data_IF_321719624037
#
_entry.id   IF_321719624037
#
_cell.length_a   1.000
_cell.length_b   1.000
_cell.length_c   1.000
_cell.angle_alpha   90.00
_cell.angle_beta   90.00
_cell.angle_gamma   90.00
#
_symmetry.space_group_name_H-M   'P 1'
#
loop_
_entity.id
_entity.type
_entity.pdbx_description
1 polymer ?
#
# COMPACT_ATOMS: atom_id res chain seq x y z
N UNK A 1 5.30 28.20 15.20
CA UNK A 1 6.03 27.65 13.97
C UNK A 1 5.11 27.14 12.97
N UNK A 2 4.79 27.85 11.94
CA UNK A 2 3.31 27.54 10.96
C UNK A 2 3.65 26.25 10.30
N UNK A 3 2.69 25.43 10.81
CA UNK A 3 2.50 24.00 10.32
C UNK A 3 2.17 24.38 9.00
N UNK A 4 3.06 23.84 8.25
CA UNK A 4 3.39 24.01 6.79
C UNK A 4 2.00 22.87 5.79
N UNK A 5 1.14 23.31 5.75
CA UNK A 5 -0.36 22.03 5.31
C UNK A 5 -0.04 21.28 4.07
N UNK A 6 -0.01 19.98 4.08
CA UNK A 6 0.61 19.17 3.36
C UNK A 6 -1.05 19.68 2.25
N UNK A 7 -0.40 19.77 0.74
CA UNK A 7 -1.15 19.92 -0.08
C UNK A 7 -1.80 18.56 -0.61
N UNK A 8 -3.18 18.35 -1.39
CA UNK A 8 -3.31 17.34 -1.94
C UNK A 8 -2.46 16.50 -2.41
N UNK A 9 -1.79 16.80 -2.78
CA UNK A 9 -0.54 15.33 -4.00
C UNK A 9 0.30 14.97 -2.88
N UNK A 10 0.94 15.82 -2.15
CA UNK A 10 1.77 15.53 -0.68
C UNK A 10 1.17 14.74 0.28
N UNK A 11 -0.25 15.03 0.48
CA UNK A 11 -0.29 14.85 1.87
C UNK A 11 -1.33 13.84 1.72
N UNK A 12 -2.10 13.55 0.28
CA UNK A 12 -2.98 12.41 -0.23
C UNK A 12 -2.69 11.68 -1.42
N UNK A 13 -2.65 11.87 -2.58
CA UNK A 13 -2.74 11.52 -3.46
C UNK A 13 -0.95 10.40 -3.53
N UNK A 14 0.21 11.08 -3.37
CA UNK A 14 1.55 10.36 -2.91
C UNK A 14 1.74 8.80 -1.84
N UNK A 15 0.62 9.19 -0.58
CA UNK A 15 -0.02 8.00 0.56
C UNK A 15 -0.68 7.10 -0.31
N UNK A 16 -1.91 7.57 -0.87
CA UNK A 16 -2.69 6.71 -1.33
C UNK A 16 -2.26 5.31 -2.54
N UNK A 17 -1.19 6.39 -3.34
CA UNK A 17 -0.77 5.81 -4.35
C UNK A 17 0.65 4.51 -3.79
N UNK A 18 0.98 4.79 -2.88
CA UNK A 18 2.07 4.32 -2.12
C UNK A 18 1.75 2.75 -1.42
N UNK A 19 0.29 2.99 -1.10
CA UNK A 19 -0.33 2.13 0.09
C UNK A 19 -0.97 1.07 -1.56
N UNK A 20 -1.39 1.85 -1.98
CA UNK A 20 -2.24 0.33 -3.52
C UNK A 20 -0.84 -0.33 -4.26
N UNK A 21 0.40 0.46 -4.57
CA UNK A 21 1.10 -0.21 -5.17
C UNK A 21 2.04 -0.85 -4.31
N UNK A 22 1.60 -1.94 -3.68
CA UNK A 22 2.23 -2.92 -2.85
C UNK A 22 2.85 -4.03 -3.30
N UNK A 23 3.64 -4.93 -2.34
CA UNK A 23 3.90 -6.31 -2.75
C UNK A 23 3.62 -6.92 -3.60
N UNK A 24 2.34 -7.22 -3.38
CA UNK A 24 1.23 -8.33 -4.00
C UNK A 24 1.73 -8.00 -5.65
N UNK A 25 1.51 -6.78 -6.11
CA UNK A 25 1.48 -6.16 -7.39
C UNK A 25 3.28 -6.66 -8.53
N UNK A 26 4.60 -7.04 -7.37
CA UNK A 26 5.42 -7.66 -7.64
C UNK A 26 5.56 -8.84 -7.62
N UNK A 27 5.33 -9.11 -6.76
CA UNK A 27 5.43 -10.50 -6.04
C UNK A 27 4.16 -11.79 -6.55
N UNK A 28 3.30 -11.36 -6.43
CA UNK A 28 2.22 -12.31 -6.21
C UNK A 28 0.69 -12.10 -7.82
N UNK A 29 1.08 -11.21 -8.58
CA UNK A 29 0.36 -10.82 -9.59
C UNK A 29 0.73 -11.60 -10.66
N UNK A 30 2.19 -12.04 -11.21
CA UNK A 30 2.55 -13.21 -11.80
C UNK A 30 1.79 -14.99 -11.33
N UNK A 31 2.65 -15.00 -10.34
CA UNK A 31 2.21 -16.66 -10.05
C UNK A 31 0.37 -16.60 -10.06
N UNK A 32 -0.35 -15.68 -9.60
CA UNK A 32 -2.09 -15.63 -10.04
C UNK A 32 -2.47 -16.09 -11.55
N UNK A 33 -2.10 -14.72 -12.40
CA UNK A 33 -2.19 -14.79 -13.28
C UNK A 33 -1.38 -16.41 -14.37
N UNK A 34 -0.51 -17.26 -13.61
CA UNK A 34 0.21 -18.54 -14.01
C UNK A 34 -1.11 -19.65 -13.43
N UNK A 35 -1.90 -19.40 -12.58
CA UNK A 35 -2.29 -20.41 -11.89
C UNK A 35 -3.83 -19.66 -12.64
N UNK A 36 -4.90 -18.84 -12.46
CA UNK A 36 -6.17 -18.71 -12.71
C UNK A 36 -6.29 -18.39 -14.61
N UNK A 37 -5.20 -17.94 -15.06
CA UNK A 37 -5.19 -17.88 -16.50
C UNK A 37 -5.17 -16.07 -16.01
N UNK A 38 -5.04 -15.40 -17.54
CA UNK A 38 -5.30 -14.13 -17.82
C UNK A 38 -6.91 -13.67 -17.89
N UNK A 39 -7.81 -14.23 -18.37
CA UNK A 39 -8.67 -13.85 -18.43
C UNK A 39 -9.67 -14.21 -17.05
N UNK A 40 -9.50 -14.74 -15.76
CA UNK A 40 -9.37 -14.88 -14.50
C UNK A 40 -8.99 -13.33 -13.68
N UNK A 41 -8.00 -13.85 -14.03
CA UNK A 41 -6.59 -12.54 -12.90
C UNK A 41 -7.47 -11.27 -13.84
N UNK A 42 -8.13 -11.35 -14.88
CA UNK A 42 -8.68 -9.67 -14.98
C UNK A 42 -9.76 -9.58 -14.27
N UNK A 43 -10.80 -10.60 -14.53
CA UNK A 43 -12.16 -10.54 -13.94
C UNK A 43 -11.72 -10.31 -12.09
N UNK A 44 -10.71 -11.29 -11.71
CA UNK A 44 -10.74 -10.97 -10.07
C UNK A 44 -10.71 -9.28 -10.10
N UNK A 45 -9.29 -8.53 -10.66
CA UNK A 45 -8.91 -7.12 -10.99
C UNK A 45 -10.28 -6.77 -10.88
N UNK A 46 -11.02 -6.56 -11.81
CA UNK A 46 -11.90 -5.85 -12.19
C UNK A 46 -13.68 -5.83 -10.65
N UNK A 47 -13.44 -6.97 -10.52
CA UNK A 47 -14.13 -6.81 -9.01
C UNK A 47 -13.47 -6.09 -7.66
N UNK A 48 -12.25 -6.65 -7.73
CA UNK A 48 -11.56 -5.61 -6.60
C UNK A 48 -11.88 -4.11 -7.10
N UNK A 49 -11.41 -3.49 -8.11
CA UNK A 49 -11.50 -2.58 -8.02
C UNK A 49 -12.96 -1.90 -8.17
N UNK A 50 -13.85 -2.44 -8.23
CA UNK A 50 -15.45 -2.21 -8.37
C UNK A 50 -15.53 -2.09 -6.48
N UNK A 51 -15.15 -2.88 -6.16
CA UNK A 51 -15.62 -2.49 -4.95
C UNK A 51 -14.47 -1.35 -4.14
N UNK A 52 -13.33 -1.47 -4.49
CA UNK A 52 -12.96 -0.35 -3.95
C UNK A 52 -13.52 1.40 -4.17
N UNK A 53 -13.94 1.00 -5.44
CA UNK A 53 -14.63 2.37 -6.03
C UNK A 53 -15.55 2.62 -5.38
N UNK A 54 -16.87 1.98 -5.20
CA UNK A 54 -18.08 2.04 -4.20
C UNK A 54 -17.76 2.48 -2.96
N UNK A 55 -16.90 1.93 -2.52
CA UNK A 55 -15.88 2.32 -1.09
C UNK A 55 -15.62 3.56 -0.70
N UNK A 56 -14.81 4.02 -1.95
CA UNK A 56 -14.19 5.12 -1.96
C UNK A 56 -15.54 6.25 -2.31
N UNK A 57 -16.54 6.30 -3.03
CA UNK A 57 -17.37 7.15 -3.06
C UNK A 57 -18.15 7.17 -1.98
N UNK A 58 -18.59 6.48 -1.27
CA UNK A 58 -19.07 6.71 -0.31
C UNK A 58 -18.31 7.20 1.14
N UNK A 59 -16.68 6.79 0.89
CA UNK A 59 -15.85 7.83 1.81
C UNK A 59 -15.83 9.08 1.45
N UNK A 60 -16.11 9.47 0.57
CA UNK A 60 -15.82 10.69 -0.50
C UNK A 60 -17.09 11.53 0.31
N UNK A 61 -18.24 10.95 0.25
CA UNK A 61 -19.93 11.41 0.49
C UNK A 61 -19.58 11.63 2.04
N UNK A 62 -19.47 11.17 2.83
CA UNK A 62 -19.17 11.10 4.82
C UNK A 62 -17.73 12.24 4.85
N UNK A 63 -16.40 12.63 4.03
CA UNK A 63 -15.88 13.30 4.27
C UNK A 63 -16.26 14.76 3.68
N UNK A 64 -17.07 14.62 2.62
CA UNK A 64 -17.82 16.48 2.13
C UNK A 64 -18.70 16.46 3.33
N UNK A 65 -19.74 15.95 3.92
CA UNK A 65 -20.83 15.88 4.82
C UNK A 65 -20.33 16.36 6.05
N UNK A 66 -18.56 16.29 6.37
CA UNK A 66 -18.35 16.61 7.82
C UNK A 66 -17.48 17.77 7.80
N UNK A 67 -17.28 18.72 8.90
CA UNK A 67 -16.45 19.60 9.02
C UNK A 67 -15.05 18.82 9.71
N UNK A 68 -14.33 18.86 8.73
CA UNK A 68 -12.92 17.98 9.37
C UNK A 68 -12.35 18.39 10.03
N UNK A 69 -12.53 17.80 11.41
CA UNK A 69 -11.66 18.46 12.55
C UNK A 69 -10.28 17.91 12.42
N UNK A 70 -9.49 18.14 13.28
CA UNK A 70 -8.07 17.85 13.75
C UNK A 70 -8.58 16.44 14.08
N UNK A 71 -8.66 15.63 12.62
CA UNK A 71 -8.91 13.75 13.22
C UNK A 71 -8.62 13.07 11.73
N UNK A 72 -8.00 11.85 11.32
CA UNK A 72 -7.86 10.82 10.72
C UNK A 72 -9.51 10.41 10.07
N UNK A 73 -9.49 9.34 9.83
CA UNK A 73 -10.49 8.49 9.01
C UNK A 73 -11.39 8.16 9.81
N UNK A 74 -11.31 7.68 11.24
CA UNK A 74 -12.09 7.05 12.18
C UNK A 74 -12.75 8.28 12.78
N UNK A 75 -12.13 9.54 13.18
CA UNK A 75 -12.54 10.83 13.48
C UNK A 75 -14.01 11.27 12.69
N UNK A 76 -13.69 10.97 11.35
CA UNK A 76 -14.80 11.41 10.20
C UNK A 76 -15.76 10.58 10.37
N UNK A 77 -15.67 8.85 10.05
CA UNK A 77 -16.93 7.97 10.38
C UNK A 77 -17.63 8.19 11.79
N UNK A 78 -16.73 8.16 13.07
CA UNK A 78 -17.41 8.30 13.92
C UNK A 78 -18.50 9.62 14.48
N UNK A 79 -17.89 10.72 13.69
CA UNK A 79 -18.87 11.68 13.76
C UNK A 79 -20.07 12.18 12.50
N UNK A 80 -19.70 11.19 11.73
CA UNK A 80 -20.94 11.40 10.65
C UNK A 80 -21.92 10.65 10.92
N UNK A 81 -21.41 9.33 11.39
CA UNK A 81 -22.08 7.79 11.64
C UNK A 81 -22.61 7.29 12.65
N UNK A 82 -21.88 8.33 13.98
CA UNK A 82 -22.35 8.22 15.58
C UNK A 82 -21.69 6.83 15.92
N UNK A 83 -21.26 6.50 17.19
CA UNK A 83 -20.12 6.15 18.17
C UNK A 83 -20.22 4.37 17.63
N UNK A 84 -21.70 3.63 17.64
CA UNK A 84 -22.03 2.59 16.93
C UNK A 84 -21.23 2.06 16.03
N UNK A 85 -21.40 2.65 14.47
CA UNK A 85 -20.76 2.50 13.47
C UNK A 85 -19.26 2.42 13.25
N UNK A 86 -19.43 3.64 14.21
CA UNK A 86 -17.52 4.32 14.21
C UNK A 86 -16.85 2.73 14.88
N UNK A 87 -17.27 2.40 16.08
CA UNK A 87 -16.72 1.26 16.48
C UNK A 87 -16.53 -0.26 15.76
N UNK A 88 -18.06 -0.28 14.94
CA UNK A 88 -17.84 -1.59 14.37
C UNK A 88 -17.29 -1.49 12.91
N UNK A 89 -17.00 -0.55 12.58
CA UNK A 89 -15.60 0.12 11.44
C UNK A 89 -14.44 -0.28 12.01
N UNK A 90 -14.03 0.85 12.82
CA UNK A 90 -12.54 0.72 13.51
C UNK A 90 -12.16 0.19 13.95
N UNK A 91 -12.31 -0.82 14.65
CA UNK A 91 -12.17 -2.25 15.23
C UNK A 91 -11.62 -3.16 14.24
N UNK A 92 -12.33 -3.59 12.79
CA UNK A 92 -11.49 -4.32 12.25
C UNK A 92 -10.84 -3.56 11.00
N UNK A 93 -10.59 -2.15 10.81
CA UNK A 93 -9.97 -1.65 10.28
C UNK A 93 -8.46 -1.23 10.87
N UNK A 94 -8.49 -1.25 12.12
CA UNK A 94 -7.69 -1.32 13.18
C UNK A 94 -6.78 -2.61 12.93
N UNK A 95 -7.19 -3.92 12.84
CA UNK A 95 -6.51 -5.30 13.22
C UNK A 95 -6.56 -5.27 11.62
N UNK A 96 -7.37 -4.92 10.33
CA UNK A 96 -6.14 -5.25 9.13
C UNK A 96 -5.31 -4.18 8.75
N UNK A 97 -5.06 -3.05 9.54
CA UNK A 97 -3.52 -2.44 9.28
C UNK A 97 -2.28 -3.04 9.74
N UNK A 98 -2.84 -3.73 11.37
CA UNK A 98 -1.40 -4.68 11.64
C UNK A 98 -1.39 -5.72 11.12
N UNK A 99 -2.28 -6.35 10.28
CA UNK A 99 -2.12 -7.77 9.55
C UNK A 99 -1.28 -7.27 8.40
N UNK A 100 -1.90 -5.69 7.70
CA UNK A 100 -1.10 -5.51 6.38
C UNK A 100 0.29 -5.03 6.68
N UNK A 101 0.65 -4.50 8.10
CA UNK A 101 2.15 -4.15 8.61
C UNK A 101 3.53 -5.43 7.72
N UNK A 102 2.67 -6.71 8.68
CA UNK A 102 3.05 -7.79 8.46
C UNK A 102 3.14 -8.19 7.24
N UNK A 103 2.41 -8.43 6.78
CA UNK A 103 2.39 -8.70 5.20
C UNK A 103 3.61 -7.86 4.19
N UNK A 104 3.52 -6.78 4.72
CA UNK A 104 4.26 -5.78 4.03
C UNK A 104 5.86 -6.26 4.60
N UNK A 105 5.94 -6.38 5.80
CA UNK A 105 7.24 -6.90 6.09
C UNK A 105 8.12 -8.31 5.77
N UNK A 106 7.07 -9.41 5.36
CA UNK A 106 7.14 -10.63 4.88
C UNK A 106 7.36 -10.55 3.69
N UNK A 107 6.76 -9.33 2.39
CA UNK A 107 7.02 -9.00 1.56
C UNK A 107 8.37 -8.85 1.47
N UNK A 108 8.93 -7.69 1.70
CA UNK A 108 10.00 -7.00 1.96
C UNK A 108 11.02 -8.16 2.13
N UNK A 109 10.74 -8.88 3.09
CA UNK A 109 11.53 -9.97 3.88
C UNK A 109 12.08 -11.14 2.17
N UNK A 110 10.63 -11.35 1.55
CA UNK A 110 11.21 -12.82 0.44
C UNK A 110 11.67 -11.62 -0.40
N UNK A 111 11.38 -10.69 -1.18
CA UNK A 111 11.82 -9.68 -1.70
C UNK A 111 13.37 -9.36 -1.56
N UNK A 112 14.27 -9.20 -0.47
CA UNK A 112 15.34 -9.61 -0.05
C UNK A 112 16.74 -10.53 -0.38
N UNK A 113 15.44 -11.76 -0.06
CA UNK A 113 15.92 -13.37 -0.35
C UNK A 113 16.04 -13.62 -1.59
N UNK A 114 15.31 -12.80 -2.47
CA UNK A 114 15.60 -13.09 -3.98
C UNK A 114 17.04 -12.34 -4.59
N UNK A 115 17.30 -11.12 -3.69
CA UNK A 115 18.75 -10.70 -3.75
C UNK A 115 20.21 -11.38 -3.05
N UNK A 116 19.22 -12.02 -1.26
CA UNK A 116 20.36 -12.56 -1.01
C UNK A 116 19.79 -13.89 -0.65
N UNK A 117 20.21 -14.90 -1.10
CA UNK A 117 20.10 -16.17 -1.03
C UNK A 117 20.02 -17.19 0.35
N UNK A 118 21.06 -16.37 0.93
CA UNK A 118 21.40 -16.84 2.18
C UNK A 118 20.56 -15.97 3.53
N UNK A 119 19.65 -14.94 3.32
CA UNK A 119 19.02 -14.39 4.07
C UNK A 119 17.83 -15.49 4.42
N UNK A 120 17.46 -15.45 6.23
CA UNK A 120 16.61 -16.02 6.68
C UNK A 120 15.13 -15.02 6.71
N UNK A 121 14.15 -15.46 6.07
CA UNK A 121 12.87 -15.09 6.19
C UNK A 121 12.39 -13.94 7.14
N UNK A 122 12.17 -15.42 8.58
CA UNK A 122 11.07 -15.01 9.94
C UNK A 122 12.17 -14.29 10.58
N UNK A 123 13.47 -13.92 10.80
CA UNK A 123 14.48 -12.94 11.36
C UNK A 123 14.01 -11.63 11.11
N UNK A 124 14.36 -11.87 9.65
CA UNK A 124 14.43 -10.39 8.74
C UNK A 124 12.94 -9.62 9.02
N UNK A 125 12.29 -9.69 8.59
CA UNK A 125 10.35 -10.00 9.43
C UNK A 125 10.82 -9.77 10.16
N UNK A 126 10.90 -9.98 11.07
CA UNK A 126 10.94 -9.36 12.52
C UNK A 126 11.96 -7.78 12.91
N UNK A 127 13.04 -7.99 12.41
CA UNK A 127 14.12 -6.54 12.41
C UNK A 127 13.15 -5.33 11.43
N UNK A 128 12.53 -5.88 10.38
CA UNK A 128 12.08 -4.85 9.41
C UNK A 128 10.86 -4.43 10.25
N UNK A 129 9.91 -5.26 10.95
CA UNK A 129 8.98 -4.55 11.85
C UNK A 129 9.23 -3.77 13.28
N UNK A 130 10.31 -4.17 13.82
CA UNK A 130 11.08 -3.23 14.62
C UNK A 130 11.82 -1.86 14.39
N UNK A 131 12.17 -2.07 13.13
CA UNK A 131 13.26 -1.05 13.05
C UNK A 131 12.02 -0.05 12.33
N UNK A 132 10.84 -0.60 11.80
CA UNK A 132 9.81 0.35 10.91
C UNK A 132 8.80 1.11 12.38
N UNK A 133 8.86 0.37 13.37
CA UNK A 133 8.14 0.65 14.32
C UNK A 133 8.74 1.78 15.33
N UNK A 134 10.10 1.78 15.64
CA UNK A 134 11.12 2.57 16.04
C UNK A 134 11.25 3.87 15.13
N UNK A 135 11.39 3.64 13.70
CA UNK A 135 10.95 5.08 12.83
C UNK A 135 9.89 5.87 13.19
N UNK A 136 8.64 4.84 13.11
CA UNK A 136 7.24 5.65 13.33
C UNK A 136 7.28 6.66 14.85
N UNK A 137 8.01 5.99 15.94
CA UNK A 137 8.40 6.62 17.14
C UNK A 137 9.09 7.31 17.27
N UNK A 138 10.07 7.78 16.06
CA UNK A 138 10.83 9.10 16.25
C UNK A 138 10.46 10.31 15.57
N UNK A 139 9.00 10.10 14.36
CA UNK A 139 8.80 11.32 14.33
C UNK A 139 7.51 10.81 12.71
N UNK A 140 6.47 11.16 12.85
CA UNK A 140 5.85 10.93 10.96
C UNK A 140 5.43 12.41 10.47
N UNK A 141 6.33 13.05 10.66
CA UNK A 141 7.18 13.77 9.58
C UNK A 141 8.20 13.95 8.90
N UNK A 142 9.25 12.67 9.80
CA UNK A 142 10.03 12.02 8.46
C UNK A 142 9.72 11.34 8.02
N UNK A 143 8.62 10.04 8.32
CA UNK A 143 8.07 9.32 7.63
C UNK A 143 7.15 10.11 5.88
N UNK A 144 6.62 11.36 6.01
CA UNK A 144 6.16 11.68 4.71
C UNK A 144 6.75 12.67 4.02
N UNK A 145 7.66 13.05 4.22
CA UNK A 145 9.23 13.46 3.29
C UNK A 145 9.90 12.22 2.76
N UNK A 146 9.84 10.99 3.82
CA UNK A 146 10.58 9.38 2.74
C UNK A 146 9.52 9.43 1.65
N UNK A 147 8.43 9.60 1.84
CA UNK A 147 7.85 9.38 0.58
C UNK A 147 7.71 9.67 -0.80
N UNK A 148 8.32 10.64 -0.93
CA UNK A 148 8.65 11.39 -2.12
C UNK A 148 9.39 10.60 -3.21
N UNK A 149 10.99 10.54 -2.27
CA UNK A 149 11.53 9.52 -2.66
C UNK A 149 10.97 8.27 -3.60
N UNK A 150 10.45 7.04 -2.74
CA UNK A 150 10.23 6.13 -3.02
C UNK A 150 8.82 5.84 -3.97
N UNK A 151 7.92 7.41 -4.08
CA UNK A 151 7.43 7.38 -5.07
C UNK A 151 8.24 7.27 -6.41
N UNK A 152 9.02 8.20 -6.82
CA UNK A 152 10.05 8.21 -7.63
C UNK A 152 10.40 6.98 -8.11
N UNK A 153 11.29 6.12 -6.99
CA UNK A 153 11.51 4.58 -7.10
C UNK A 153 10.29 3.37 -7.60
N UNK A 154 9.22 3.99 -7.92
CA UNK A 154 8.05 2.95 -7.67
C UNK A 154 7.75 3.61 -9.33
N UNK A 155 7.98 5.09 -10.17
CA UNK A 155 7.96 5.16 -11.03
C UNK A 155 8.62 4.37 -12.05
N UNK A 156 9.89 4.50 -11.12
CA UNK A 156 11.26 3.79 -12.28
C UNK A 156 11.18 2.42 -12.13
N UNK A 157 10.56 1.85 -11.58
CA UNK A 157 10.18 0.37 -11.25
C UNK A 157 9.09 0.13 -12.45
N UNK A 158 7.97 0.62 -12.28
CA UNK A 158 7.11 0.11 -13.14
C UNK A 158 7.48 0.93 -15.00
N UNK A 159 8.33 1.57 -15.00
CA UNK A 159 9.05 1.78 -16.14
C UNK A 159 9.46 0.89 -16.95
N UNK A 160 10.78 0.49 -16.07
CA UNK A 160 11.53 -0.95 -15.83
C UNK A 160 10.53 -1.99 -16.12
N UNK A 161 9.69 -2.12 -15.51
CA UNK A 161 9.13 -3.70 -16.06
C UNK A 161 7.92 -3.20 -17.33
N UNK A 162 7.58 -2.38 -17.84
CA UNK A 162 6.70 -1.79 -19.37
C UNK A 162 7.90 -2.20 -20.46
N UNK A 163 8.90 -1.51 -20.25
CA UNK A 163 10.34 -1.67 -20.86
C UNK A 163 10.69 -2.98 -20.94
N UNK A 164 10.86 -4.19 -19.84
CA UNK A 164 11.07 -5.41 -19.92
C UNK A 164 9.96 -5.99 -20.44
N UNK A 165 8.55 -5.28 -20.13
CA UNK A 165 7.37 -6.50 -21.26
C UNK A 165 6.93 -6.46 -22.73
N UNK A 166 7.20 -4.97 -23.33
CA UNK A 166 7.63 -4.12 -24.65
C UNK A 166 8.95 -4.31 -25.37
N UNK A 167 9.92 -4.86 -24.72
CA UNK A 167 11.77 -4.85 -25.25
C UNK A 167 11.53 -5.81 -26.10
N UNK A 168 11.78 -6.14 -27.11
CA UNK A 168 11.89 -7.29 -28.35
C UNK A 168 12.87 -8.46 -27.37
N UNK A 169 11.87 -9.23 -27.64
CA UNK A 169 12.33 -10.25 -26.92
C UNK A 169 13.94 -11.35 -27.80
N UNK A 170 14.32 -11.09 -26.16
CA UNK A 170 15.79 -11.28 -26.20
C UNK A 170 15.19 -13.27 -26.03
N UNK A 171 14.71 -13.86 -26.74
CA UNK A 171 14.56 -15.46 -26.62
C UNK A 171 15.87 -15.77 -27.13
N UNK A 172 16.75 -15.79 -26.26
CA UNK A 172 18.23 -16.46 -26.80
C UNK A 172 18.94 -16.19 -26.22
N UNK A 173 19.12 -17.22 -24.97
CA UNK A 173 20.45 -17.90 -23.63
C UNK A 173 19.34 -18.68 -23.44
N UNK A 174 19.72 -20.40 -24.01
CA UNK A 174 19.83 -21.12 -22.94
C UNK A 174 20.34 -21.20 -22.10
N UNK A 175 19.95 -21.97 -20.24
CA UNK A 175 20.60 -22.30 -19.81
C UNK A 175 19.19 -23.63 -19.26
#
# INVERSE_FOLDING_TARGET
MAMKKLGTFLGVFTPTVLTILGVIMYLRLGWVVGNVGLAGTLFIVLLANAITLITTFSFSAIATNTRVGVGGAYYMISRSLGLEFGGAIGLPLFLSQACSVTLYAFGLAEALRILWPGVPVQPTAFVIVTAVTFLAYRGAGMALKAQVPLMGLIVVSLAALAYGALGPDRAAEPV
#
